data_IF_352348105147
#
_entry.id   IF_352348105147
#
_cell.length_a   1.000
_cell.length_b   1.000
_cell.length_c   1.000
_cell.angle_alpha   90.00
_cell.angle_beta   90.00
_cell.angle_gamma   90.00
#
_symmetry.space_group_name_H-M   'P 1'
#
loop_
_entity.id
_entity.type
_entity.pdbx_description
1 polymer ?
#
# COMPACT_ATOMS: atom_id res chain seq x y z
N UNK A 1 0.21 -22.86 16.08
CA UNK A 1 0.12 -21.26 15.63
C UNK A 1 1.02 -20.95 14.79
N UNK A 2 0.41 -20.60 13.60
CA UNK A 2 2.11 -20.62 12.28
C UNK A 2 2.33 -19.32 12.27
N UNK A 3 3.55 -18.94 12.79
CA UNK A 3 3.85 -17.42 12.30
C UNK A 3 4.45 -17.10 11.50
N UNK A 4 3.84 -17.58 9.79
CA UNK A 4 4.35 -17.05 8.66
C UNK A 4 4.76 -15.69 8.75
N UNK A 5 5.72 -15.38 8.75
CA UNK A 5 5.95 -14.13 7.98
C UNK A 5 5.71 -13.97 6.85
N UNK A 6 5.08 -12.37 6.26
CA UNK A 6 4.89 -12.12 5.03
C UNK A 6 6.22 -12.28 4.45
N UNK A 7 6.78 -13.69 4.04
CA UNK A 7 7.96 -13.37 3.68
C UNK A 7 8.56 -12.91 2.41
N UNK A 8 7.74 -12.98 1.85
CA UNK A 8 7.58 -12.43 -0.22
C UNK A 8 7.53 -10.71 -0.20
N UNK A 9 6.83 -10.37 1.11
CA UNK A 9 6.48 -8.89 0.88
C UNK A 9 7.55 -7.49 1.10
N UNK A 10 8.39 -8.16 1.95
CA UNK A 10 10.09 -7.57 1.99
C UNK A 10 10.93 -7.39 1.08
N UNK A 11 11.06 -8.47 0.21
CA UNK A 11 11.71 -8.40 -1.01
C UNK A 11 11.08 -7.84 -2.03
N UNK A 12 9.53 -7.85 -2.12
CA UNK A 12 9.26 -6.64 -3.42
C UNK A 12 8.79 -5.48 -2.95
N UNK A 13 8.71 -4.75 -1.34
CA UNK A 13 8.82 -3.77 -1.19
C UNK A 13 10.09 -3.26 -1.48
N UNK A 14 11.19 -3.40 -1.60
CA UNK A 14 12.58 -3.00 -2.27
C UNK A 14 12.12 -2.44 -3.26
N UNK A 15 11.68 -3.69 -4.44
CA UNK A 15 11.16 -3.42 -5.85
C UNK A 15 10.13 -2.38 -5.85
N UNK A 16 9.11 -2.04 -5.35
CA UNK A 16 8.24 -0.66 -5.14
C UNK A 16 9.07 0.29 -4.62
N UNK A 17 10.13 0.38 -3.63
CA UNK A 17 11.01 1.73 -3.37
C UNK A 17 11.40 2.21 -4.51
N UNK A 18 12.71 1.52 -4.54
CA UNK A 18 13.49 1.63 -5.99
C UNK A 18 12.49 2.35 -7.13
N UNK A 19 11.52 1.17 -7.53
CA UNK A 19 10.62 2.15 -8.86
C UNK A 19 10.06 3.71 -8.43
N UNK A 20 9.84 3.75 -7.46
CA UNK A 20 9.33 5.28 -6.98
C UNK A 20 10.11 5.69 -6.79
N UNK A 21 11.07 5.44 -6.03
CA UNK A 21 12.79 7.14 -6.54
C UNK A 21 13.16 6.86 -7.76
N UNK A 22 12.99 5.83 -8.81
CA UNK A 22 13.39 6.57 -9.83
C UNK A 22 12.46 7.48 -10.75
N UNK A 23 11.12 7.55 -10.35
CA UNK A 23 10.10 8.32 -10.68
C UNK A 23 9.82 9.94 -10.27
N UNK A 24 9.72 9.27 -9.03
CA UNK A 24 10.16 10.64 -8.11
C UNK A 24 11.20 10.43 -6.72
N UNK A 25 12.15 10.96 -7.49
CA UNK A 25 13.63 11.06 -6.72
C UNK A 25 13.35 11.85 -5.38
N UNK A 26 13.18 13.02 -5.30
CA UNK A 26 12.31 13.29 -4.00
C UNK A 26 11.75 12.72 -2.98
N UNK A 27 10.97 11.89 -3.53
CA UNK A 27 10.38 10.94 -2.25
C UNK A 27 10.91 10.20 -1.63
N UNK A 28 12.38 9.76 -1.87
CA UNK A 28 13.19 9.47 -1.04
C UNK A 28 12.79 8.13 -0.20
N UNK A 29 12.39 7.57 -0.57
CA UNK A 29 10.75 6.38 0.22
C UNK A 29 12.16 5.41 0.58
N UNK A 30 11.86 4.82 1.94
CA UNK A 30 12.51 3.56 2.34
C UNK A 30 11.78 2.46 2.69
N UNK A 31 12.16 1.19 2.92
CA UNK A 31 11.32 0.49 3.01
C UNK A 31 11.70 0.69 4.40
N UNK A 32 10.73 -0.35 5.44
CA UNK A 32 10.75 -0.26 6.89
C UNK A 32 10.01 -1.65 6.97
N UNK A 33 10.81 -2.27 7.65
CA UNK A 33 10.71 -3.80 7.81
C UNK A 33 9.99 -4.22 9.43
N UNK A 34 8.86 -4.23 9.74
CA UNK A 34 8.31 -4.55 11.40
C UNK A 34 8.30 -6.15 11.33
N UNK A 35 9.05 -6.77 12.32
CA UNK A 35 9.59 -7.88 13.16
C UNK A 35 7.76 -8.89 13.31
N UNK A 36 6.90 -8.25 13.54
CA UNK A 36 5.57 -9.03 13.54
C UNK A 36 4.09 -8.42 13.09
N UNK A 37 3.41 -8.62 12.94
CA UNK A 37 2.28 -8.17 12.49
C UNK A 37 1.62 -7.08 13.34
N UNK A 38 2.05 -7.71 14.76
CA UNK A 38 1.61 -6.49 16.02
C UNK A 38 2.25 -5.67 15.65
N UNK A 39 3.93 -5.05 15.27
CA UNK A 39 4.23 -4.37 15.49
C UNK A 39 3.69 -3.52 13.82
N UNK A 40 3.26 -4.26 12.93
CA UNK A 40 3.00 -3.79 11.62
C UNK A 40 1.78 -2.90 12.07
N UNK A 41 1.34 -3.28 12.97
CA UNK A 41 -0.53 -2.65 13.25
C UNK A 41 -0.50 -1.66 14.23
N UNK A 42 0.71 -1.97 15.20
CA UNK A 42 0.85 -0.73 16.05
C UNK A 42 1.58 0.28 15.29
N UNK A 43 2.44 0.04 14.75
CA UNK A 43 3.31 1.17 13.52
C UNK A 43 2.54 2.15 12.73
N UNK A 44 1.72 1.10 12.36
CA UNK A 44 0.55 2.05 11.19
C UNK A 44 -0.83 2.60 11.95
N UNK A 45 -1.36 1.81 13.09
CA UNK A 45 -2.45 2.69 13.73
C UNK A 45 -1.93 3.55 14.25
N UNK A 46 -0.62 4.20 14.99
CA UNK A 46 0.12 4.99 15.54
C UNK A 46 0.91 6.13 14.41
N UNK A 47 0.77 6.03 13.13
CA UNK A 47 0.88 6.73 12.03
C UNK A 47 2.58 7.13 12.02
N UNK A 48 3.33 5.98 12.85
CA UNK A 48 4.96 6.26 12.77
C UNK A 48 5.06 5.55 11.30
N UNK A 49 4.02 4.73 10.63
CA UNK A 49 4.37 4.45 9.15
C UNK A 49 2.93 4.97 8.64
N UNK A 50 3.25 5.86 7.29
CA UNK A 50 1.77 5.55 6.39
C UNK A 50 1.00 4.88 5.30
N UNK A 51 2.33 4.07 4.78
CA UNK A 51 1.71 3.15 3.82
C UNK A 51 2.57 2.16 4.50
N UNK A 52 1.68 0.90 3.86
CA UNK A 52 2.11 -0.63 4.26
C UNK A 52 1.37 -1.20 3.17
N UNK A 53 2.50 -2.36 2.92
CA UNK A 53 2.26 -3.52 1.52
C UNK A 53 2.18 -4.97 2.79
N UNK A 54 1.07 -5.59 2.01
CA UNK A 54 0.50 -6.73 2.59
C UNK A 54 0.01 -7.56 1.68
N UNK A 55 -0.53 -9.08 1.66
CA UNK A 55 -1.07 -9.77 1.12
C UNK A 55 -2.48 -9.11 1.24
N UNK A 56 -3.60 -9.61 -0.02
CA UNK A 56 -4.80 -9.33 0.01
C UNK A 56 -5.35 -9.76 1.53
N UNK A 57 -5.49 -10.89 1.86
CA UNK A 57 -5.75 -11.43 3.23
C UNK A 57 -6.07 -10.78 4.39
N UNK A 58 -3.99 -10.45 4.41
CA UNK A 58 -3.34 -9.54 5.88
C UNK A 58 -4.28 -8.41 5.63
N UNK A 59 -4.20 -7.56 4.34
CA UNK A 59 -5.04 -6.01 4.27
C UNK A 59 -6.26 -6.20 4.97
N UNK A 60 -7.08 -7.16 4.49
CA UNK A 60 -8.79 -7.71 5.16
C UNK A 60 -8.35 -7.80 6.45
N UNK A 61 -7.32 -8.49 6.60
CA UNK A 61 -7.50 -8.79 8.40
C UNK A 61 -7.53 -7.46 9.21
N UNK A 62 -6.64 -6.76 8.88
CA UNK A 62 -5.70 -5.42 9.39
C UNK A 62 -7.07 -4.19 9.35
N UNK A 63 -7.90 -4.14 8.21
CA UNK A 63 -9.03 -3.47 8.23
C UNK A 63 -10.63 -4.24 9.13
N UNK A 64 -10.53 -5.21 9.29
CA UNK A 64 -11.26 -6.22 10.00
C UNK A 64 -11.14 -6.28 11.62
N UNK A 65 -9.74 -5.76 12.37
CA UNK A 65 -9.49 -6.26 13.48
C UNK A 65 -9.48 -7.86 12.97
N UNK A 66 -9.49 -8.66 12.37
CA UNK A 66 -9.50 -10.17 12.48
C UNK A 66 -8.40 -10.57 12.72
N UNK A 67 -7.91 -11.91 12.99
CA UNK A 67 -6.70 -12.61 12.89
C UNK A 67 -5.82 -12.38 11.19
N UNK A 68 -4.09 -11.65 11.84
CA UNK A 68 -3.31 -11.96 12.87
C UNK A 68 -3.42 -11.03 13.34
N UNK A 69 -4.41 -9.78 13.51
CA UNK A 69 -4.90 -8.95 14.12
C UNK A 69 -5.95 -8.89 15.16
N UNK A 70 -6.78 -10.06 15.75
CA UNK A 70 -7.32 -10.17 16.69
C UNK A 70 -6.70 -9.49 17.89
N UNK A 71 -7.63 -8.59 18.61
CA UNK A 71 -7.24 -7.90 19.72
C UNK A 71 -6.57 -6.42 19.85
N UNK A 72 -5.77 -6.36 18.71
CA UNK A 72 -5.45 -5.08 18.62
C UNK A 72 -6.62 -4.20 17.84
N UNK A 73 -7.56 -4.63 17.06
CA UNK A 73 -8.65 -3.97 17.06
C UNK A 73 -8.36 -3.30 14.98
N UNK A 74 -9.52 -3.22 14.56
CA UNK A 74 -9.55 -2.61 13.01
C UNK A 74 -8.64 -1.33 13.57
N UNK A 75 -7.83 -1.11 12.29
CA UNK A 75 -7.62 -0.08 11.78
C UNK A 75 -7.99 0.42 10.01
N UNK A 76 -8.14 1.89 10.05
CA UNK A 76 -9.09 2.58 9.18
C UNK A 76 -7.90 2.67 7.79
N UNK A 77 -8.12 3.01 6.64
CA UNK A 77 -7.11 2.74 5.98
C UNK A 77 -7.62 2.97 4.10
N UNK A 78 -7.09 3.23 3.22
CA UNK A 78 -7.30 2.92 1.90
C UNK A 78 -7.03 2.36 1.17
N UNK A 79 -7.11 1.58 -0.09
CA UNK A 79 -6.14 1.01 -1.47
C UNK A 79 -5.31 2.07 -1.88
N UNK A 80 -4.33 2.53 -2.39
CA UNK A 80 -3.30 2.75 -3.27
C UNK A 80 -3.05 2.19 -4.20
N UNK A 81 -2.86 1.14 -4.13
CA UNK A 81 -2.41 0.12 -5.51
C UNK A 81 -2.66 -1.43 -4.67
N UNK A 82 -2.48 -2.10 -5.98
CA UNK A 82 -2.40 -3.50 -6.13
C UNK A 82 -1.30 -3.57 -7.05
N UNK A 83 -0.67 -5.05 -6.17
CA UNK A 83 0.22 -6.34 -6.95
C UNK A 83 0.09 -7.22 -6.45
N UNK A 84 -0.49 -8.26 -8.12
CA UNK A 84 -1.02 -9.59 -7.65
C UNK A 84 -1.91 -9.87 -6.72
N UNK A 85 -1.65 -10.55 -5.66
CA UNK A 85 -2.24 -10.98 -4.49
C UNK A 85 -1.62 -10.01 -3.25
N UNK A 86 -0.67 -8.77 -3.54
CA UNK A 86 -0.32 -7.72 -2.38
C UNK A 86 -1.22 -6.34 -2.27
N UNK A 87 -1.45 -6.02 -1.37
CA UNK A 87 -1.80 -4.24 -1.63
C UNK A 87 -0.67 -3.45 -0.87
N UNK A 88 -1.07 -2.27 -1.49
CA UNK A 88 -0.82 -1.14 -0.77
C UNK A 88 -1.71 -0.78 -0.31
N UNK A 89 -1.50 0.09 0.92
CA UNK A 89 -2.31 0.43 1.80
C UNK A 89 -2.09 1.76 2.48
N UNK A 90 -2.63 2.65 2.90
CA UNK A 90 -2.19 4.37 2.81
C UNK A 90 -3.31 4.09 4.12
N UNK A 91 -2.74 5.22 5.35
CA UNK A 91 -3.43 6.06 6.45
C UNK A 91 -4.28 7.05 5.58
N UNK A 92 -6.06 7.42 6.23
CA UNK A 92 -6.99 7.80 5.46
C UNK A 92 -6.52 9.64 5.87
N UNK A 93 -5.58 9.76 6.75
CA UNK A 93 -5.17 11.30 6.68
C UNK A 93 -3.52 11.50 5.91
N UNK A 94 -3.29 10.87 5.05
CA UNK A 94 -2.28 10.98 4.29
C UNK A 94 -2.71 11.89 2.94
N UNK A 95 -1.98 12.93 2.84
CA UNK A 95 -2.44 14.45 2.19
C UNK A 95 -2.46 13.54 0.67
N UNK A 96 -3.77 14.26 0.02
CA UNK A 96 -4.36 13.52 -1.30
C UNK A 96 -3.44 13.87 -2.49
N UNK A 97 -2.92 15.48 -2.32
CA UNK A 97 -1.47 15.27 -3.35
C UNK A 97 -0.62 14.45 -3.61
N UNK A 98 -0.93 13.96 -2.06
CA UNK A 98 1.08 12.53 -2.22
C UNK A 98 0.30 11.28 -2.45
N UNK A 99 -0.94 11.12 -2.41
CA UNK A 99 -1.64 9.85 -2.78
C UNK A 99 -1.50 9.83 -4.28
N UNK A 100 -2.28 10.87 -4.91
CA UNK A 100 -2.06 11.23 -6.47
C UNK A 100 -1.01 11.10 -6.88
N UNK A 101 -0.13 11.83 -6.63
CA UNK A 101 1.49 11.51 -7.28
C UNK A 101 1.81 10.39 -6.97
N UNK A 102 1.89 9.33 -5.83
CA UNK A 102 2.38 7.95 -5.81
C UNK A 102 1.36 7.28 -6.83
N UNK A 103 0.15 7.29 -7.16
CA UNK A 103 -0.60 6.45 -8.22
C UNK A 103 -0.33 7.20 -9.79
N UNK A 104 0.47 8.26 -9.92
CA UNK A 104 0.46 8.69 -10.94
C UNK A 104 2.04 7.87 -11.38
N UNK A 105 2.60 7.97 -10.32
CA UNK A 105 3.84 6.76 -10.35
C UNK A 105 3.70 5.51 -10.84
N UNK A 106 2.77 5.05 -10.39
CA UNK A 106 2.67 3.47 -10.63
C UNK A 106 1.57 3.43 -12.01
N UNK A 107 1.19 4.41 -12.37
CA UNK A 107 0.48 4.56 -13.70
C UNK A 107 1.66 4.31 -14.64
N UNK A 108 2.46 5.16 -14.29
CA UNK A 108 3.94 4.99 -15.33
C UNK A 108 4.56 3.89 -15.56
N UNK A 109 4.86 3.44 -14.42
CA UNK A 109 5.80 2.29 -14.07
C UNK A 109 5.49 0.93 -14.04
N UNK A 110 3.89 0.46 -14.12
CA UNK A 110 3.48 -0.71 -13.76
C UNK A 110 3.88 -1.85 -14.42
N UNK A 111 4.02 -1.59 -15.91
CA UNK A 111 4.34 -2.35 -16.59
C UNK A 111 5.79 -3.19 -16.79
N UNK A 112 7.16 -2.49 -15.51
CA UNK A 112 8.09 -2.82 -15.27
C UNK A 112 8.03 -3.34 -13.88
N UNK A 113 6.97 -3.71 -13.25
CA UNK A 113 6.54 -4.11 -12.02
C UNK A 113 6.16 -5.18 -12.05
N UNK A 114 6.92 -6.63 -11.60
CA UNK A 114 6.61 -7.75 -11.70
C UNK A 114 4.69 -7.84 -10.72
N UNK A 115 3.93 -8.58 -11.40
CA UNK A 115 2.47 -8.23 -10.75
C UNK A 115 1.48 -6.88 -10.62
N UNK A 116 2.03 -5.50 -11.06
CA UNK A 116 1.86 -4.71 -10.63
C UNK A 116 0.44 -4.45 -11.89
N UNK A 117 -0.95 -3.99 -11.41
CA UNK A 117 -2.37 -4.21 -11.85
C UNK A 117 -2.31 -3.21 -12.97
N UNK A 118 -2.72 -3.40 -14.44
CA UNK A 118 -3.38 -2.24 -15.14
C UNK A 118 -3.97 -1.06 -14.85
N UNK A 119 -3.72 -0.16 -15.08
CA UNK A 119 -4.74 1.38 -14.44
C UNK A 119 -6.30 0.45 -14.51
N UNK A 120 -7.02 -0.05 -15.28
CA UNK A 120 -8.40 -0.74 -15.66
C UNK A 120 -8.87 -1.19 -14.69
N UNK A 121 -7.42 -2.47 -13.87
CA UNK A 121 -7.72 -3.27 -12.65
C UNK A 121 -7.52 -2.80 -11.82
N UNK A 122 -7.12 -1.34 -11.43
CA UNK A 122 -7.21 -0.84 -9.88
C UNK A 122 -8.13 -0.06 -9.68
N UNK A 123 -8.85 0.72 -10.75
CA UNK A 123 -9.98 1.67 -10.89
C UNK A 123 -11.14 1.15 -10.49
N UNK A 124 -11.26 -0.48 -10.28
CA UNK A 124 -12.56 -1.35 -9.96
C UNK A 124 -12.00 -1.44 -8.48
N UNK A 125 -11.05 -1.53 -8.01
CA UNK A 125 -10.28 -2.32 -6.39
C UNK A 125 -11.55 -2.01 -5.60
N UNK A 126 -11.55 -2.41 -4.94
CA UNK A 126 -12.88 -2.34 -3.18
C UNK A 126 -12.04 -1.59 -2.56
N UNK A 127 -12.68 0.14 -1.74
CA UNK A 127 -11.90 0.81 -0.98
C UNK A 127 -10.89 1.25 -1.45
N UNK A 128 -10.45 1.57 -2.87
CA UNK A 128 -9.58 2.19 -3.30
C UNK A 128 -9.59 3.53 -3.19
N UNK A 129 -8.36 4.39 -2.48
CA UNK A 129 -8.16 5.90 -2.28
C UNK A 129 -8.98 6.64 -3.54
N UNK A 130 -9.72 8.07 -3.15
CA UNK A 130 -10.17 8.55 -4.12
C UNK A 130 -9.07 9.53 -5.27
N UNK A 131 -8.37 10.23 -4.19
CA UNK A 131 -7.52 11.01 -4.73
C UNK A 131 -6.29 9.38 -6.06
N UNK A 132 -6.46 8.48 -5.71
CA UNK A 132 -5.60 7.46 -6.14
C UNK A 132 -6.36 7.35 -7.61
N UNK A 133 -7.65 7.18 -7.31
CA UNK A 133 -8.81 7.00 -8.53
C UNK A 133 -8.76 8.16 -9.56
N UNK A 134 -8.29 9.06 -8.78
CA UNK A 134 -8.45 10.46 -10.02
C UNK A 134 -7.22 10.37 -10.94
N UNK A 135 -6.32 10.25 -9.88
CA UNK A 135 -4.71 9.82 -11.12
C UNK A 135 -4.83 8.73 -12.21
N UNK A 136 -5.35 7.54 -11.92
CA UNK A 136 -5.80 6.62 -12.71
C UNK A 136 -6.59 7.55 -14.03
N UNK A 137 -7.77 7.67 -13.41
CA UNK A 137 -8.61 8.60 -14.68
C UNK A 137 -8.27 9.60 -15.38
N UNK A 138 -6.92 10.10 -15.20
CA UNK A 138 -6.28 11.12 -15.66
C UNK A 138 -5.96 12.97 -15.37
N UNK A 139 -7.19 12.98 -14.20
CA UNK A 139 -7.28 13.88 -14.07
C UNK A 139 -6.40 15.25 -12.90
N UNK A 140 -6.69 16.22 -12.80
CA UNK A 140 -5.73 16.94 -12.44
C UNK A 140 -5.03 16.53 -10.53
N UNK A 141 -4.04 16.68 -10.22
CA UNK A 141 -4.11 16.67 -9.07
C UNK A 141 -4.99 17.83 -7.77
N UNK A 142 -5.55 16.93 -6.86
CA UNK A 142 -6.77 18.00 -5.87
C UNK A 142 -5.31 19.07 -5.05
#
# INVERSE_FOLDING_TARGET
MSTIPDGPTYAYSNKIVKAINEVIPEAKARPARAKNFERVHSLFKTKQIQLVVLSKSNAKALLEGSAPFSGLGPVEAKVLYAFGDLLLLVQNDFPDSKVWLLADAFKKIHSRLPGALTPQQIMVLPNLHPSALLAFRGNPIP
#
